data_IF_294317138030
#
_entry.id   IF_294317138030
#
_cell.length_a   1.000
_cell.length_b   1.000
_cell.length_c   1.000
_cell.angle_alpha   90.00
_cell.angle_beta   90.00
_cell.angle_gamma   90.00
#
_symmetry.space_group_name_H-M   'P 1'
#
loop_
_entity.id
_entity.type
_entity.pdbx_description
1 polymer ?
#
# COMPACT_ATOMS: atom_id res chain seq x y z
N UNK A 1 1.17 -7.88 25.65
CA UNK A 1 1.69 -8.78 24.73
C UNK A 1 0.76 -9.46 23.96
N UNK A 2 0.64 -9.23 22.41
CA UNK A 2 -0.50 -10.11 21.87
C UNK A 2 -0.31 -11.42 22.06
N UNK A 3 -1.53 -11.89 22.05
CA UNK A 3 -1.61 -13.79 21.98
C UNK A 3 -1.09 -14.05 20.71
N UNK A 4 -1.61 -13.24 19.75
CA UNK A 4 -1.32 -13.66 18.21
C UNK A 4 0.08 -13.44 17.63
N UNK A 5 0.80 -13.38 18.53
CA UNK A 5 2.43 -13.45 17.89
C UNK A 5 2.61 -15.10 16.80
N UNK A 6 3.81 -14.88 16.30
CA UNK A 6 4.53 -15.21 15.27
C UNK A 6 5.17 -16.46 16.06
N UNK A 7 4.60 -17.91 15.75
CA UNK A 7 5.33 -19.00 15.71
C UNK A 7 6.20 -19.49 15.19
N UNK A 8 7.78 -19.24 14.92
CA UNK A 8 8.54 -19.68 14.19
C UNK A 8 9.29 -21.68 14.28
N UNK A 9 9.78 -21.87 13.16
CA UNK A 9 9.93 -21.04 11.60
C UNK A 9 8.17 -21.02 10.75
N UNK A 10 8.05 -21.73 11.13
CA UNK A 10 6.57 -21.72 10.53
C UNK A 10 5.85 -21.03 10.26
N UNK A 11 6.03 -19.79 10.39
CA UNK A 11 5.14 -18.53 11.11
C UNK A 11 3.43 -18.75 11.16
N UNK A 12 3.42 -19.63 11.75
CA UNK A 12 1.69 -19.56 12.23
C UNK A 12 1.46 -18.96 13.58
N UNK A 13 0.11 -18.50 13.92
CA UNK A 13 -0.18 -17.71 15.15
C UNK A 13 -0.17 -18.51 16.05
N UNK A 14 0.26 -17.76 17.00
CA UNK A 14 0.69 -18.26 18.38
C UNK A 14 -1.08 -18.52 19.24
N UNK A 15 -1.79 -17.32 18.87
CA UNK A 15 -2.65 -17.59 19.64
C UNK A 15 -4.51 -18.24 19.07
N UNK A 16 -4.25 -18.72 17.45
CA UNK A 16 -5.26 -19.01 16.75
C UNK A 16 -4.49 -20.18 15.62
N UNK A 17 -3.39 -20.52 15.58
CA UNK A 17 -2.72 -21.51 14.69
C UNK A 17 -3.22 -20.86 13.08
N UNK A 18 -3.61 -20.23 12.53
CA UNK A 18 -3.76 -19.35 11.30
C UNK A 18 -2.18 -19.09 10.94
N UNK A 19 -2.06 -19.00 9.50
CA UNK A 19 -0.90 -18.19 8.96
C UNK A 19 -0.79 -16.84 9.79
N UNK A 20 0.26 -16.55 10.17
CA UNK A 20 0.82 -15.53 10.61
C UNK A 20 1.21 -14.30 9.99
N UNK A 21 0.79 -13.36 9.81
CA UNK A 21 -0.37 -12.49 10.61
C UNK A 21 -1.60 -12.75 10.57
N UNK A 22 -2.32 -13.20 11.37
CA UNK A 22 -3.23 -13.68 11.43
C UNK A 22 -4.49 -12.17 11.52
N UNK A 23 -5.59 -12.57 10.82
CA UNK A 23 -7.09 -11.65 10.87
C UNK A 23 -6.88 -10.57 12.11
N UNK A 24 -6.89 -11.45 13.53
CA UNK A 24 -7.07 -10.67 14.67
C UNK A 24 -5.41 -9.48 14.79
N UNK A 25 -4.41 -10.24 14.71
CA UNK A 25 -2.96 -9.80 14.57
C UNK A 25 -2.89 -8.46 13.63
N UNK A 26 -3.35 -8.68 12.51
CA UNK A 26 -3.40 -7.66 11.74
C UNK A 26 -4.22 -6.09 12.12
N UNK A 27 -5.24 -6.62 12.60
CA UNK A 27 -6.08 -5.31 13.57
C UNK A 27 -5.71 -4.98 14.53
N UNK A 28 -5.23 -5.45 15.42
CA UNK A 28 -4.54 -5.00 16.34
C UNK A 28 -3.07 -4.47 16.23
N UNK A 29 -2.20 -4.77 15.29
CA UNK A 29 -1.09 -4.21 14.39
C UNK A 29 -1.75 -2.44 14.23
N UNK A 30 -3.01 -2.68 12.81
CA UNK A 30 -3.45 -1.28 12.44
C UNK A 30 -3.68 -0.32 13.39
N UNK A 31 -4.45 -1.00 14.72
CA UNK A 31 -4.84 0.33 16.05
C UNK A 31 -3.17 0.48 16.81
N UNK A 32 -2.24 -0.30 16.61
CA UNK A 32 -0.98 0.12 17.30
C UNK A 32 -0.29 0.88 16.90
N UNK A 33 -0.63 1.22 15.13
CA UNK A 33 -0.18 1.97 14.29
C UNK A 33 -0.50 2.83 13.65
N UNK A 34 -1.48 3.18 13.82
CA UNK A 34 -2.72 3.63 13.74
C UNK A 34 -2.55 5.36 13.09
N UNK A 35 -1.23 6.00 13.89
CA UNK A 35 -1.09 7.22 13.39
C UNK A 35 0.55 6.97 12.56
N UNK A 36 1.05 6.09 12.79
CA UNK A 36 2.22 5.55 11.75
C UNK A 36 2.06 4.32 11.30
N UNK A 37 1.90 4.70 9.87
CA UNK A 37 1.88 3.44 8.85
C UNK A 37 2.66 2.67 8.25
N UNK A 38 3.79 4.08 7.95
CA UNK A 38 5.54 3.88 7.66
C UNK A 38 5.71 3.18 8.17
N UNK A 39 5.98 3.51 9.59
CA UNK A 39 6.30 2.46 10.78
C UNK A 39 5.67 0.75 10.82
N UNK A 40 4.53 0.99 10.34
CA UNK A 40 3.90 -0.39 10.42
C UNK A 40 4.64 -1.43 8.71
N UNK A 41 4.59 -0.33 7.92
CA UNK A 41 5.18 -1.12 6.78
C UNK A 41 6.70 -1.93 7.16
N UNK A 42 7.39 -0.75 7.78
CA UNK A 42 8.83 -0.66 7.94
C UNK A 42 8.96 -2.46 9.11
N UNK A 43 8.02 -2.45 10.04
CA UNK A 43 8.14 -3.29 11.06
C UNK A 43 7.56 -4.53 10.21
N UNK A 44 6.53 -4.85 9.66
CA UNK A 44 6.05 -5.72 8.62
C UNK A 44 7.11 -6.44 7.69
N UNK A 45 7.76 -5.48 7.34
CA UNK A 45 9.37 -5.61 6.12
C UNK A 45 10.23 -7.09 6.70
N UNK A 46 10.19 -5.88 7.91
CA UNK A 46 11.57 -6.83 8.88
C UNK A 46 10.68 -8.07 8.90
N UNK A 47 9.94 -8.12 9.32
CA UNK A 47 9.21 -9.63 9.20
C UNK A 47 8.87 -10.65 7.90
N UNK A 48 8.96 -10.42 6.84
CA UNK A 48 8.96 -10.71 5.61
C UNK A 48 10.28 -10.84 5.43
N UNK A 49 11.38 -10.36 5.33
CA UNK A 49 12.62 -10.66 5.51
C UNK A 49 13.13 -11.90 5.68
N UNK A 50 12.84 -12.25 7.36
CA UNK A 50 12.62 -13.52 8.02
C UNK A 50 12.06 -14.30 7.81
N UNK A 51 10.92 -14.11 7.03
CA UNK A 51 9.63 -15.13 6.55
C UNK A 51 10.58 -15.66 5.63
N UNK A 52 11.06 -14.79 4.44
CA UNK A 52 11.56 -15.38 3.08
C UNK A 52 12.82 -16.59 3.58
N UNK A 53 13.57 -16.11 4.92
CA UNK A 53 14.71 -17.12 5.08
C UNK A 53 13.65 -18.57 5.39
N UNK A 54 13.16 -18.50 5.99
CA UNK A 54 12.19 -19.95 6.79
C UNK A 54 11.12 -20.31 5.69
N UNK A 55 10.62 -19.81 5.10
CA UNK A 55 9.54 -19.98 4.16
C UNK A 55 10.08 -20.14 2.60
N UNK A 56 11.50 -20.97 2.33
CA UNK A 56 12.10 -20.83 0.94
C UNK A 56 11.28 -21.48 -0.18
N UNK A 57 10.40 -22.14 0.22
CA UNK A 57 9.31 -22.52 -0.75
C UNK A 57 8.45 -21.99 -0.81
N UNK A 58 8.23 -20.88 -0.67
CA UNK A 58 6.88 -20.04 -0.61
C UNK A 58 7.41 -18.84 -1.99
N UNK A 59 6.31 -18.81 -2.59
CA UNK A 59 6.48 -17.95 -3.77
C UNK A 59 6.79 -16.11 -3.16
N UNK A 60 7.42 -15.28 -3.23
CA UNK A 60 8.07 -14.15 -3.22
C UNK A 60 6.81 -13.35 -3.22
N UNK A 61 6.19 -13.09 -3.92
CA UNK A 61 4.72 -12.43 -4.23
C UNK A 61 3.72 -12.94 -3.37
N UNK A 62 3.23 -14.21 -2.78
CA UNK A 62 2.82 -14.42 -1.81
C UNK A 62 3.32 -14.22 -0.82
N UNK A 63 4.00 -14.37 0.02
CA UNK A 63 4.90 -13.57 0.97
C UNK A 63 4.97 -12.30 0.96
N UNK A 64 4.82 -11.24 0.09
CA UNK A 64 4.50 -9.74 -0.32
C UNK A 64 3.34 -9.24 0.06
N UNK A 65 2.26 -9.90 -0.35
CA UNK A 65 1.06 -10.15 -0.22
C UNK A 65 0.59 -10.24 1.44
N UNK A 66 0.67 -11.41 1.82
CA UNK A 66 0.97 -11.81 3.05
C UNK A 66 1.10 -10.34 4.05
N UNK A 67 2.14 -10.29 3.98
CA UNK A 67 2.97 -8.89 4.99
C UNK A 67 2.60 -7.98 4.67
N UNK A 68 3.16 -7.59 3.65
CA UNK A 68 2.63 -5.89 3.38
C UNK A 68 1.25 -5.50 2.56
N UNK A 69 0.93 -6.96 1.90
CA UNK A 69 -0.24 -6.44 1.21
C UNK A 69 -1.86 -5.94 1.58
N UNK A 70 -1.36 -5.59 3.17
CA UNK A 70 -2.66 -4.88 4.13
C UNK A 70 -2.24 -3.89 4.87
N UNK A 71 -0.67 -3.47 4.49
CA UNK A 71 0.29 -2.17 5.44
C UNK A 71 -0.22 -1.01 4.82
N UNK A 72 -0.59 -0.98 3.49
CA UNK A 72 -1.09 0.15 2.74
C UNK A 72 -2.80 0.21 2.44
N UNK A 73 -2.76 1.48 3.51
CA UNK A 73 -4.56 1.82 3.10
C UNK A 73 -4.21 2.83 4.44
N UNK A 74 -3.59 3.82 4.83
CA UNK A 74 -4.02 4.81 5.56
C UNK A 74 -4.80 5.96 4.79
N UNK A 75 -5.80 6.30 4.39
CA UNK A 75 -6.22 7.23 3.75
C UNK A 75 -5.35 8.40 3.54
N UNK A 76 -4.77 8.11 1.80
CA UNK A 76 -3.91 9.53 1.49
C UNK A 76 -4.98 9.16 0.34
N UNK A 77 -6.06 10.39 -0.12
CA UNK A 77 -6.19 10.86 -1.05
C UNK A 77 -5.00 11.22 -2.10
N UNK A 78 -4.06 10.43 -2.43
CA UNK A 78 -3.34 11.20 -3.13
C UNK A 78 -4.08 12.49 -3.65
N UNK A 79 -3.32 13.47 -3.50
CA UNK A 79 -3.73 15.19 -4.37
C UNK A 79 -3.18 14.31 -6.20
N UNK A 80 -4.03 13.78 -6.76
CA UNK A 80 -3.83 14.03 -8.25
C UNK A 80 -4.03 15.24 -8.61
N UNK A 81 -2.81 15.75 -8.62
CA UNK A 81 -2.24 17.07 -9.79
C UNK A 81 -2.90 16.61 -10.45
N UNK A 82 -4.23 17.20 -10.89
CA UNK A 82 -4.60 16.86 -11.71
C UNK A 82 -4.59 18.15 -12.17
N UNK A 83 -3.30 18.02 -14.06
CA UNK A 83 -3.11 18.68 -14.66
C UNK A 83 -4.28 19.00 -15.36
N UNK A 84 -4.77 20.09 -14.64
CA UNK A 84 -5.75 20.72 -16.03
C UNK A 84 -5.37 20.92 -16.93
N UNK A 85 -5.53 20.24 -18.14
CA UNK A 85 -5.33 20.94 -19.27
C UNK A 85 -6.05 21.76 -19.54
N UNK A 86 -5.28 23.02 -19.73
CA UNK A 86 -6.08 24.51 -20.47
C UNK A 86 -5.99 24.15 -21.23
N UNK A 87 -7.54 23.71 -21.64
CA UNK A 87 -8.45 24.26 -22.91
C UNK A 87 -7.70 25.76 -23.28
N UNK A 88 -6.68 25.41 -24.83
CA UNK A 88 -6.09 27.00 -25.32
C UNK A 88 -7.59 26.89 -26.13
N UNK A 89 -8.46 28.56 -25.77
CA UNK A 89 -9.52 28.70 -26.65
C UNK A 89 -8.58 29.32 -27.73
N UNK A 90 -9.47 28.49 -29.15
CA UNK A 90 -9.13 28.72 -30.61
C UNK A 90 -9.71 30.31 -30.75
N UNK A 91 -8.49 30.96 -30.68
CA UNK A 91 -8.67 32.48 -31.08
C UNK A 91 -9.82 32.44 -32.98
N UNK A 92 -10.86 32.91 -32.88
CA UNK A 92 -11.62 33.71 -34.05
C UNK A 92 -10.52 34.28 -34.80
N UNK A 93 -10.07 33.58 -36.11
CA UNK A 93 -9.65 34.74 -37.30
C UNK A 93 -10.85 35.92 -37.63
N UNK A 94 -10.76 36.86 -37.37
CA UNK A 94 -11.27 37.75 -38.08
C UNK A 94 -11.03 37.79 -39.31
N UNK A 95 -12.31 37.26 -40.41
CA UNK A 95 -11.90 38.11 -41.90
C UNK A 95 -12.27 38.98 -42.15
N UNK A 96 -11.08 40.22 -42.25
CA UNK A 96 -11.22 41.26 -43.00
C UNK A 96 -11.78 41.04 -44.46
N UNK A 97 -12.79 41.95 -44.97
CA UNK A 97 -12.63 42.44 -45.80
C UNK A 97 -12.39 43.72 -46.81
N UNK A 98 -12.01 43.53 -47.96
CA UNK A 98 -12.42 44.66 -48.85
C UNK A 98 -11.01 45.31 -48.88
N UNK A 99 -10.53 45.05 -50.13
CA UNK A 99 -10.08 46.19 -51.49
C UNK A 99 -9.87 47.35 -51.63
N UNK A 100 -8.61 47.64 -52.33
CA UNK A 100 -8.96 48.86 -53.36
C UNK A 100 -7.08 49.00 -54.31
N UNK A 101 -6.94 49.04 -55.13
CA UNK A 101 -5.74 49.24 -56.40
C UNK A 101 -6.35 49.07 -57.71
#
# INVERSE_FOLDING_TARGET
MSTHGPVLPIWSCGGCGAPWPCATRRRELRAEFADAPVSLALYMGAHLVRATADLTWAPAGTLHRRFLGWTGEADQPTPTVQRSAATVPARPRTDEPKQAG
#
